data_IF_996013299143
#
_entry.id   IF_996013299143
#
_cell.length_a   1.000
_cell.length_b   1.000
_cell.length_c   1.000
_cell.angle_alpha   90.00
_cell.angle_beta   90.00
_cell.angle_gamma   90.00
#
_symmetry.space_group_name_H-M   'P 1'
#
loop_
_entity.id
_entity.type
_entity.pdbx_description
1 polymer ?
#
# COMPACT_ATOMS: atom_id res chain seq x y z
N UNK A 1 35.53 19.03 -4.01
CA UNK A 1 34.37 17.76 -4.30
C UNK A 1 33.32 17.00 -3.87
N UNK A 2 32.81 16.25 -4.93
CA UNK A 2 31.79 15.89 -4.22
C UNK A 2 32.42 13.70 -3.33
N UNK A 3 31.59 13.75 -2.43
CA UNK A 3 32.26 12.72 -1.73
C UNK A 3 31.03 11.91 -2.20
N UNK A 4 31.07 10.27 -2.51
CA UNK A 4 30.20 9.77 -2.76
C UNK A 4 30.64 8.68 -2.11
N UNK A 5 29.27 8.21 -1.39
CA UNK A 5 29.10 6.87 -0.20
C UNK A 5 28.25 5.53 -0.93
N UNK A 6 29.26 4.11 -0.69
CA UNK A 6 28.58 3.25 -1.28
C UNK A 6 27.19 2.76 -0.57
N UNK A 7 26.12 2.50 -0.50
CA UNK A 7 25.30 1.78 0.26
C UNK A 7 25.27 0.56 0.47
N UNK A 8 25.73 -0.64 0.17
CA UNK A 8 25.98 -1.77 0.45
C UNK A 8 26.93 -2.01 1.32
N UNK A 9 28.62 -1.37 1.39
CA UNK A 9 29.75 -1.46 2.38
C UNK A 9 29.81 -0.27 3.22
N UNK A 10 29.05 1.11 2.57
CA UNK A 10 29.31 1.85 3.31
C UNK A 10 31.24 2.78 2.97
N UNK A 11 31.65 2.63 1.88
CA UNK A 11 32.99 2.63 1.50
C UNK A 11 32.50 4.59 0.37
N UNK A 12 33.66 4.85 0.50
CA UNK A 12 33.59 6.49 0.32
C UNK A 12 34.12 7.04 -1.12
N UNK A 13 33.71 6.69 -2.03
CA UNK A 13 34.59 7.14 -2.93
C UNK A 13 34.90 8.69 -2.82
N UNK A 14 36.40 9.50 -3.20
CA UNK A 14 36.39 10.99 -2.73
C UNK A 14 36.62 11.51 -4.49
N UNK A 15 36.09 12.65 -5.05
CA UNK A 15 36.61 12.59 -6.77
C UNK A 15 38.01 13.15 -6.46
N UNK A 16 38.14 13.51 -5.26
CA UNK A 16 39.67 14.48 -5.24
C UNK A 16 41.20 13.79 -5.17
N UNK A 17 40.82 12.09 -4.14
CA UNK A 17 41.45 11.26 -4.33
C UNK A 17 41.51 10.43 -5.69
N UNK A 18 40.44 10.45 -6.35
CA UNK A 18 40.53 8.85 -7.15
C UNK A 18 40.33 7.69 -6.07
N UNK A 19 40.89 6.59 -6.66
CA UNK A 19 40.40 5.39 -6.68
C UNK A 19 41.47 4.48 -7.36
N UNK A 20 42.91 4.53 -6.85
CA UNK A 20 44.04 3.97 -7.10
C UNK A 20 43.57 2.22 -7.41
N UNK A 21 43.02 1.42 -6.85
CA UNK A 21 42.95 0.06 -7.04
C UNK A 21 41.53 -0.28 -8.08
N UNK A 22 41.07 0.77 -8.80
CA UNK A 22 40.03 0.65 -9.58
C UNK A 22 40.51 1.31 -11.26
N UNK A 23 42.01 2.17 -10.59
CA UNK A 23 42.97 2.63 -11.62
C UNK A 23 42.05 4.26 -11.98
N UNK A 24 41.17 4.37 -11.40
CA UNK A 24 40.31 5.92 -11.34
C UNK A 24 41.39 6.88 -11.16
N UNK A 25 41.76 7.93 -11.89
CA UNK A 25 42.83 8.77 -11.52
C UNK A 25 41.95 9.74 -10.48
N UNK A 26 42.71 11.06 -9.50
CA UNK A 26 42.45 11.68 -8.74
C UNK A 26 41.75 12.94 -9.49
N UNK A 27 41.02 13.80 -9.00
CA UNK A 27 40.05 14.58 -9.51
C UNK A 27 39.14 13.91 -10.78
N UNK A 28 38.66 12.85 -10.59
CA UNK A 28 37.69 12.23 -11.53
C UNK A 28 36.10 11.97 -10.46
N UNK A 29 35.31 13.21 -11.53
CA UNK A 29 33.80 13.48 -11.17
C UNK A 29 33.02 11.91 -11.01
N UNK A 30 32.57 11.58 -10.31
CA UNK A 30 31.98 10.32 -9.56
C UNK A 30 30.80 9.50 -10.94
N UNK A 31 29.85 10.70 -12.08
CA UNK A 31 29.47 10.87 -13.30
C UNK A 31 30.62 10.57 -14.06
N UNK A 32 31.59 10.89 -14.54
CA UNK A 32 32.58 10.33 -15.37
C UNK A 32 33.36 8.78 -15.77
N UNK A 33 33.21 8.26 -14.01
CA UNK A 33 33.53 7.07 -14.37
C UNK A 33 33.01 6.03 -15.30
N UNK A 34 33.79 5.17 -15.80
CA UNK A 34 32.73 3.80 -16.62
C UNK A 34 31.49 3.51 -15.72
N UNK A 35 30.27 3.36 -16.87
CA UNK A 35 29.60 2.46 -16.13
C UNK A 35 29.89 1.10 -15.49
N UNK A 36 30.98 0.62 -16.02
CA UNK A 36 30.85 -1.31 -15.83
C UNK A 36 32.05 -1.08 -14.42
N UNK A 37 32.63 -0.06 -14.04
CA UNK A 37 33.21 0.33 -12.36
C UNK A 37 32.34 -0.32 -11.42
N UNK A 38 32.98 -0.75 -10.61
CA UNK A 38 32.92 -1.41 -9.36
C UNK A 38 33.20 -0.75 -8.00
N UNK A 39 32.10 -0.85 -7.27
CA UNK A 39 32.73 -0.70 -5.97
C UNK A 39 34.57 -1.31 -5.53
N UNK A 40 35.97 -1.33 -4.82
CA UNK A 40 36.53 -2.09 -4.74
C UNK A 40 36.20 -3.22 -3.31
N UNK A 41 35.42 -2.48 -2.86
CA UNK A 41 34.80 -3.11 -1.20
C UNK A 41 34.49 -4.32 -1.79
N UNK A 42 33.20 -4.05 -2.18
CA UNK A 42 32.06 -4.90 -2.17
C UNK A 42 31.18 -5.91 -3.76
N UNK A 43 32.17 -4.86 -4.51
CA UNK A 43 32.09 -5.34 -6.07
C UNK A 43 30.65 -4.44 -6.52
N UNK A 44 29.63 -3.65 -5.88
CA UNK A 44 28.42 -2.60 -5.96
C UNK A 44 28.78 -1.97 -7.58
N UNK A 45 27.42 -1.98 -8.22
CA UNK A 45 27.98 -0.90 -9.50
C UNK A 45 27.37 0.60 -8.75
N UNK A 46 27.81 1.92 -9.74
CA UNK A 46 27.82 2.90 -9.56
C UNK A 46 26.59 3.26 -9.15
N UNK A 47 25.06 2.80 -9.25
CA UNK A 47 23.85 2.90 -8.67
C UNK A 47 23.57 3.03 -7.29
N UNK A 48 24.37 1.62 -6.73
CA UNK A 48 24.82 1.67 -5.37
C UNK A 48 25.56 2.68 -4.54
N UNK A 49 25.89 3.82 -5.36
CA UNK A 49 26.17 4.99 -4.51
C UNK A 49 25.52 6.57 -4.64
N UNK A 50 25.56 6.87 -3.56
CA UNK A 50 24.86 8.46 -3.45
C UNK A 50 25.70 9.43 -2.38
N UNK A 51 25.90 10.79 -3.10
CA UNK A 51 26.57 11.84 -2.91
C UNK A 51 26.22 12.09 -1.04
N UNK A 52 27.67 12.24 -0.61
CA UNK A 52 27.64 12.38 0.92
C UNK A 52 27.53 14.02 0.76
N UNK A 53 26.77 15.04 1.53
CA UNK A 53 26.64 16.10 1.89
C UNK A 53 28.08 16.80 2.54
N UNK A 54 28.53 17.94 2.18
CA UNK A 54 29.75 18.42 2.66
C UNK A 54 29.43 18.43 3.94
N UNK A 55 30.31 18.60 4.80
CA UNK A 55 30.76 18.96 6.20
C UNK A 55 30.42 20.56 6.11
N UNK A 56 29.51 20.68 7.10
CA UNK A 56 28.95 22.50 7.08
C UNK A 56 28.14 22.31 6.96
N UNK A 57 26.85 21.64 5.93
CA UNK A 57 25.70 21.72 5.73
C UNK A 57 24.79 20.79 7.14
N UNK A 58 24.04 21.93 8.24
CA UNK A 58 23.64 21.29 9.12
C UNK A 58 22.11 20.53 8.16
N UNK A 59 22.15 19.63 8.24
CA UNK A 59 20.57 19.24 7.23
C UNK A 59 18.99 19.93 7.65
N UNK A 60 18.22 19.44 6.58
CA UNK A 60 17.20 20.39 7.15
C UNK A 60 16.38 20.06 8.61
N UNK A 61 16.23 20.80 9.42
CA UNK A 61 15.59 21.09 10.49
C UNK A 61 14.34 19.81 10.56
N UNK A 62 14.46 18.98 11.59
CA UNK A 62 13.79 17.78 12.11
C UNK A 62 12.43 18.18 12.13
N UNK A 63 11.54 18.60 11.17
CA UNK A 63 10.14 18.90 10.96
C UNK A 63 8.97 17.64 12.10
N UNK A 64 8.55 17.92 13.19
CA UNK A 64 7.83 16.91 14.14
C UNK A 64 6.28 16.99 13.99
N UNK A 65 5.88 16.09 13.15
CA UNK A 65 4.30 15.99 13.23
C UNK A 65 3.44 15.27 14.22
N UNK A 66 1.95 15.24 14.45
CA UNK A 66 1.32 14.60 15.77
C UNK A 66 0.71 13.54 14.55
N UNK A 67 0.74 12.23 15.29
CA UNK A 67 -0.28 11.05 14.58
C UNK A 67 -1.35 10.80 15.47
N UNK A 68 -2.53 10.67 14.84
CA UNK A 68 -3.60 9.74 15.75
C UNK A 68 -3.12 8.00 16.04
N UNK A 69 -3.05 7.35 17.32
CA UNK A 69 -2.69 6.36 17.00
C UNK A 69 -3.85 4.99 16.41
N UNK A 70 -5.02 5.69 16.35
CA UNK A 70 -6.18 5.34 16.22
C UNK A 70 -6.48 4.78 14.64
N UNK A 71 -6.70 6.18 13.87
CA UNK A 71 -7.07 6.50 11.87
C UNK A 71 -5.66 6.99 11.74
N UNK A 72 -4.98 7.35 12.31
CA UNK A 72 -3.45 7.28 11.48
C UNK A 72 -3.41 8.76 11.39
N UNK A 73 -4.91 9.83 11.66
CA UNK A 73 -4.85 11.25 10.92
C UNK A 73 -3.86 11.95 11.52
N UNK A 74 -2.98 13.21 10.82
CA UNK A 74 -2.07 13.87 10.97
C UNK A 74 -2.31 15.34 11.34
N UNK A 75 -1.81 15.47 12.68
CA UNK A 75 -2.15 17.22 13.11
C UNK A 75 -0.92 17.48 12.92
N UNK A 76 -0.95 18.82 12.02
CA UNK A 76 0.76 19.69 11.82
C UNK A 76 0.85 20.97 12.38
N UNK A 77 1.13 21.55 13.13
CA UNK A 77 1.14 22.81 13.85
C UNK A 77 1.58 23.81 12.79
N UNK A 78 2.08 23.81 12.07
CA UNK A 78 2.05 24.75 11.10
C UNK A 78 0.99 24.97 10.18
N UNK A 79 0.10 23.90 9.65
CA UNK A 79 -1.18 24.30 9.39
C UNK A 79 -2.57 24.47 10.35
N UNK A 80 -2.69 23.91 10.80
CA UNK A 80 -3.92 23.29 11.95
C UNK A 80 -4.49 22.47 11.57
N UNK A 81 -6.04 22.95 11.80
CA UNK A 81 -7.10 21.85 11.32
C UNK A 81 -8.51 22.69 11.27
N UNK A 82 -8.84 22.68 9.89
CA UNK A 82 -9.89 23.53 9.17
C UNK A 82 -11.35 22.71 9.81
N UNK A 83 -11.46 21.36 9.91
CA UNK A 83 -12.38 21.49 10.37
C UNK A 83 -13.09 21.14 11.59
N UNK A 84 -11.97 21.22 12.52
CA UNK A 84 -12.31 22.01 13.96
C UNK A 84 -12.22 23.21 14.40
N UNK A 85 -11.65 24.16 13.36
CA UNK A 85 -11.24 25.43 13.66
C UNK A 85 -10.25 25.77 14.17
N UNK A 86 -9.47 24.93 14.39
CA UNK A 86 -8.12 25.13 14.85
C UNK A 86 -6.89 25.59 13.60
N UNK A 87 -6.75 27.03 14.12
CA UNK A 87 -5.76 28.04 13.48
C UNK A 87 -4.16 27.44 13.00
N UNK A 88 -3.27 27.88 11.67
CA UNK A 88 -2.64 27.21 11.46
C UNK A 88 -1.66 27.91 12.72
N UNK A 89 -0.45 27.21 12.87
CA UNK A 89 0.15 27.55 14.23
C UNK A 89 -0.11 27.46 15.29
N UNK A 90 -1.07 26.88 15.68
CA UNK A 90 -1.82 26.23 17.03
C UNK A 90 -0.85 25.43 17.59
N UNK A 91 -0.05 25.09 18.71
CA UNK A 91 0.38 23.95 19.26
C UNK A 91 -0.63 22.93 19.69
N UNK A 92 -0.08 21.73 19.71
CA UNK A 92 -0.92 20.63 19.74
C UNK A 92 -1.26 20.83 21.40
N UNK A 93 -0.03 20.95 22.32
CA UNK A 93 -0.73 20.90 23.26
C UNK A 93 -1.45 22.34 23.50
N UNK A 94 -1.41 22.79 23.44
CA UNK A 94 -2.27 23.93 23.74
C UNK A 94 -3.87 24.29 22.97
N UNK A 95 -4.08 22.99 22.37
CA UNK A 95 -5.60 22.53 22.42
C UNK A 95 -6.46 22.45 23.57
N UNK A 96 -7.74 23.10 23.06
CA UNK A 96 -8.34 22.38 24.26
C UNK A 96 -8.88 21.04 24.69
N UNK A 97 -9.25 20.12 26.06
CA UNK A 97 -9.25 19.27 26.39
C UNK A 97 -10.32 18.49 25.52
N UNK A 98 -11.43 19.70 25.12
CA UNK A 98 -12.57 18.82 24.35
C UNK A 98 -12.01 18.78 23.07
N UNK A 99 -11.21 19.08 22.39
CA UNK A 99 -10.77 18.73 21.19
C UNK A 99 -10.37 17.02 20.31
N UNK A 100 -10.93 17.00 19.64
CA UNK A 100 -11.06 15.52 19.04
C UNK A 100 -10.38 15.44 18.01
N UNK A 101 -10.35 14.00 17.74
CA UNK A 101 -9.40 14.03 16.01
C UNK A 101 -10.59 14.07 15.44
N UNK A 102 -10.67 15.00 14.10
CA UNK A 102 -11.49 14.85 12.89
C UNK A 102 -12.20 14.08 12.42
N UNK A 103 -11.37 13.14 12.26
CA UNK A 103 -11.54 11.47 11.56
C UNK A 103 -12.42 10.36 12.72
N UNK A 104 -11.78 10.09 13.66
CA UNK A 104 -12.60 8.97 14.04
C UNK A 104 -12.71 9.27 15.83
N UNK A 105 -12.74 10.90 16.11
CA UNK A 105 -13.00 11.15 17.57
C UNK A 105 -12.21 10.95 18.87
N UNK A 106 -11.11 10.49 18.48
CA UNK A 106 -10.46 9.90 19.90
C UNK A 106 -10.02 11.37 20.18
N UNK A 107 -9.32 11.46 21.67
CA UNK A 107 -8.91 12.57 22.42
C UNK A 107 -7.83 12.63 22.40
N UNK A 108 -7.31 13.45 22.40
CA UNK A 108 -5.49 13.78 22.10
C UNK A 108 -4.67 13.29 22.77
N UNK A 109 -5.04 12.61 23.66
CA UNK A 109 -3.93 11.85 24.72
C UNK A 109 -3.71 10.42 23.45
N UNK A 110 -4.40 10.28 22.67
CA UNK A 110 -4.77 9.30 21.66
C UNK A 110 -3.21 9.62 20.13
N UNK A 111 -2.43 11.01 20.22
CA UNK A 111 -1.67 10.98 19.52
C UNK A 111 -0.40 11.35 19.93
N UNK A 112 0.76 10.48 19.13
CA UNK A 112 2.30 11.00 19.12
C UNK A 112 2.72 11.89 18.30
N UNK A 113 3.80 12.01 18.91
CA UNK A 113 4.71 12.64 17.95
C UNK A 113 5.37 11.71 16.99
N UNK A 114 6.00 12.15 15.88
CA UNK A 114 6.18 11.50 14.72
C UNK A 114 7.39 12.40 13.96
N UNK A 115 8.56 11.39 13.31
CA UNK A 115 9.24 12.74 12.35
C UNK A 115 8.48 12.81 11.44
N UNK A 116 8.54 14.03 10.73
CA UNK A 116 7.44 14.53 9.11
C UNK A 116 8.54 13.62 8.20
N UNK A 117 10.11 13.50 8.16
CA UNK A 117 10.77 12.69 7.47
C UNK A 117 10.92 11.01 7.44
N UNK A 118 10.47 10.71 8.93
CA UNK A 118 10.17 9.21 9.11
C UNK A 118 9.22 8.92 7.98
N UNK A 119 8.09 9.50 7.56
CA UNK A 119 7.04 9.49 7.11
C UNK A 119 6.90 9.99 5.54
N UNK A 120 7.89 10.47 5.60
CA UNK A 120 8.14 11.00 3.91
C UNK A 120 8.71 10.08 3.18
N UNK A 121 9.72 9.05 4.08
CA UNK A 121 10.02 7.95 3.46
C UNK A 121 8.91 6.61 3.20
N UNK A 122 7.61 7.00 3.35
CA UNK A 122 6.50 6.16 2.99
C UNK A 122 5.68 6.91 1.56
N UNK A 123 6.00 8.16 1.86
CA UNK A 123 4.97 9.11 0.38
C UNK A 123 5.63 9.40 -0.47
N UNK A 124 6.49 8.51 -1.57
CA UNK A 124 7.16 8.84 -2.77
C UNK A 124 6.88 7.60 -3.72
N UNK A 125 6.09 6.79 -3.09
CA UNK A 125 5.34 5.37 -4.01
C UNK A 125 3.98 5.21 -3.59
N UNK A 126 3.51 4.67 -4.90
CA UNK A 126 2.54 4.42 -4.84
C UNK A 126 1.92 2.74 -3.90
N UNK A 127 0.83 2.72 -2.97
CA UNK A 127 1.52 1.76 -2.44
C UNK A 127 0.35 0.54 -2.84
N UNK A 128 0.62 -0.63 -2.00
CA UNK A 128 0.18 -2.16 -2.87
C UNK A 128 -1.35 -2.20 -3.11
N UNK A 129 -2.15 -1.12 -1.99
CA UNK A 129 -3.24 -1.05 -2.12
C UNK A 129 -3.92 -0.07 -3.48
N UNK A 130 -2.99 1.39 -3.54
CA UNK A 130 -3.20 2.06 -4.90
C UNK A 130 -2.96 1.18 -5.89
N UNK A 131 -1.74 0.32 -6.06
CA UNK A 131 -1.89 -0.27 -7.43
C UNK A 131 -2.69 -1.17 -7.83
N UNK A 132 -3.14 -2.09 -6.53
CA UNK A 132 -4.81 -2.61 -6.85
C UNK A 132 -5.92 -1.78 -7.67
N UNK A 133 -5.78 -0.61 -7.06
CA UNK A 133 -6.59 0.22 -7.39
C UNK A 133 -6.77 0.66 -8.86
N UNK A 134 -5.74 1.04 -9.24
CA UNK A 134 -5.18 1.18 -10.48
C UNK A 134 -5.00 -0.06 -11.38
N UNK A 135 -4.90 -0.96 -11.07
CA UNK A 135 -5.13 -2.16 -11.72
C UNK A 135 -6.26 -2.91 -11.80
N UNK A 136 -7.42 -2.81 -11.03
CA UNK A 136 -8.81 -2.78 -11.79
C UNK A 136 -9.21 -1.99 -12.34
N UNK A 137 -8.76 -0.62 -12.34
CA UNK A 137 -8.90 0.66 -13.25
C UNK A 137 -8.45 -0.01 -14.62
N UNK A 138 -7.52 -0.40 -14.76
CA UNK A 138 -6.79 -0.57 -16.13
C UNK A 138 -7.70 -2.01 -16.95
N UNK A 139 -8.09 -2.64 -16.15
CA UNK A 139 -8.65 -3.84 -16.80
C UNK A 139 -10.35 -3.40 -16.51
N UNK A 140 -10.94 -2.68 -16.32
CA UNK A 140 -12.10 -1.81 -16.35
C UNK A 140 -13.24 -2.24 -15.27
N UNK A 141 -12.55 -2.65 -14.10
CA UNK A 141 -13.58 -2.90 -12.86
C UNK A 141 -12.80 -1.43 -12.49
N UNK A 142 -14.42 -0.53 -12.49
CA UNK A 142 -14.86 0.64 -11.90
C UNK A 142 -15.98 0.72 -10.80
N UNK A 143 -16.16 -0.32 -10.01
CA UNK A 143 -17.47 -1.20 -9.49
C UNK A 143 -17.00 -2.23 -8.38
N UNK A 144 -17.32 -1.24 -7.10
CA UNK A 144 -16.99 -2.00 -6.08
C UNK A 144 -17.97 -1.73 -5.07
N UNK A 145 -18.55 -2.95 -4.96
CA UNK A 145 -19.68 -3.16 -3.70
C UNK A 145 -18.46 -3.68 -2.41
N UNK A 146 -19.16 -3.31 -1.19
CA UNK A 146 -18.26 -3.36 0.10
C UNK A 146 -18.62 -2.73 1.34
N UNK A 147 -17.93 -3.76 2.00
CA UNK A 147 -17.99 -3.32 3.53
C UNK A 147 -17.29 -2.67 4.30
N UNK A 148 -16.90 -1.65 4.70
CA UNK A 148 -15.22 -1.26 5.45
C UNK A 148 -15.44 -1.76 6.70
N UNK A 149 -13.68 -2.23 7.05
CA UNK A 149 -13.52 -2.31 8.22
C UNK A 149 -12.34 -2.15 8.36
N UNK A 150 -11.20 -2.35 9.88
CA UNK A 150 -10.20 -1.63 10.15
C UNK A 150 -9.51 -2.91 9.68
N UNK A 151 -9.34 -4.29 8.77
CA UNK A 151 -8.49 -4.86 8.16
C UNK A 151 -8.55 -4.47 6.42
N UNK A 152 -9.62 -3.50 5.96
CA UNK A 152 -9.56 -3.35 4.79
C UNK A 152 -9.37 -2.04 4.48
N UNK A 153 -8.56 -1.50 5.57
CA UNK A 153 -8.85 0.42 5.41
C UNK A 153 -7.93 0.97 4.12
N UNK A 154 -6.71 -0.14 4.06
CA UNK A 154 -5.79 0.92 3.31
C UNK A 154 -6.22 0.57 1.60
N UNK A 155 -7.36 -0.74 1.30
CA UNK A 155 -7.95 0.12 0.31
C UNK A 155 -8.99 0.34 0.00
N UNK A 156 -9.80 1.00 0.70
CA UNK A 156 -10.93 1.34 1.05
C UNK A 156 -10.17 3.34 1.10
N UNK A 157 -9.13 3.32 1.31
CA UNK A 157 -8.24 5.14 1.65
C UNK A 157 -8.21 5.27 -0.26
N UNK A 158 -7.75 3.79 -0.74
CA UNK A 158 -6.76 4.19 -2.12
C UNK A 158 -8.07 4.37 -3.09
N UNK A 159 -9.73 3.62 -2.90
CA UNK A 159 -10.45 3.87 -3.51
C UNK A 159 -10.84 5.15 -3.39
N UNK A 160 -11.07 5.67 -2.28
CA UNK A 160 -11.49 7.22 -2.16
C UNK A 160 -10.24 8.01 -3.01
N UNK A 161 -8.87 7.60 -2.58
CA UNK A 161 -7.95 8.90 -3.25
C UNK A 161 -7.91 9.04 -4.61
N UNK A 162 -8.37 7.87 -5.22
CA UNK A 162 -7.91 7.67 -6.82
C UNK A 162 -8.93 8.29 -7.14
N UNK A 163 -10.72 8.38 -6.69
CA UNK A 163 -11.82 8.84 -7.33
C UNK A 163 -12.33 8.50 -8.60
N UNK A 164 -11.89 7.84 -9.22
CA UNK A 164 -12.80 7.10 -9.94
C UNK A 164 -13.41 5.84 -10.04
N UNK A 165 -13.08 4.68 -9.50
CA UNK A 165 -13.59 3.62 -8.57
C UNK A 165 -14.83 4.11 -7.87
N UNK A 166 -15.86 3.65 -8.05
CA UNK A 166 -17.32 4.01 -7.75
C UNK A 166 -17.11 2.71 -6.63
N UNK A 167 -17.51 3.56 -5.40
CA UNK A 167 -17.71 2.89 -4.21
C UNK A 167 -19.13 2.54 -3.78
N UNK A 168 -20.01 1.11 -3.57
CA UNK A 168 -21.07 1.36 -3.11
C UNK A 168 -21.22 0.68 -1.58
N UNK A 169 -21.65 1.02 -0.66
CA UNK A 169 -21.15 0.98 0.56
C UNK A 169 -22.31 -0.07 1.25
N UNK A 170 -22.30 -1.53 1.73
CA UNK A 170 -23.42 -2.72 1.73
C UNK A 170 -24.32 -2.53 3.34
N UNK A 171 -25.13 -3.11 3.62
CA UNK A 171 -25.23 -3.34 5.08
C UNK A 171 -24.86 -4.55 5.34
N UNK A 172 -24.33 -5.41 4.55
CA UNK A 172 -24.17 -6.86 4.90
C UNK A 172 -23.17 -7.41 3.75
N UNK A 173 -22.07 -8.27 3.80
CA UNK A 173 -20.97 -8.69 3.06
C UNK A 173 -21.78 -9.34 1.50
N UNK A 174 -22.52 -10.40 1.91
CA UNK A 174 -23.60 -10.93 1.31
C UNK A 174 -24.25 -10.39 -0.01
N UNK A 175 -25.06 -9.33 0.57
CA UNK A 175 -25.45 -8.37 -0.25
C UNK A 175 -24.66 -7.92 -1.14
N UNK A 176 -22.99 -7.28 -0.83
CA UNK A 176 -22.19 -6.69 -1.70
C UNK A 176 -21.78 -7.98 -2.70
N UNK A 177 -21.54 -9.31 -2.56
CA UNK A 177 -21.54 -10.35 -3.36
C UNK A 177 -22.55 -10.62 -4.09
N UNK A 178 -23.80 -10.54 -3.58
CA UNK A 178 -25.02 -11.08 -4.56
C UNK A 178 -25.24 -10.02 -5.25
N UNK A 179 -24.76 -8.74 -5.04
CA UNK A 179 -24.57 -7.16 -5.99
C UNK A 179 -23.56 -7.24 -7.33
N UNK A 180 -22.56 -7.65 -6.45
CA UNK A 180 -21.46 -8.06 -7.55
C UNK A 180 -21.89 -9.50 -8.94
N UNK A 181 -22.27 -10.28 -8.16
CA UNK A 181 -22.97 -11.46 -9.44
C UNK A 181 -24.19 -10.65 -9.89
N UNK A 182 -25.40 -10.30 -9.28
CA UNK A 182 -26.03 -9.47 -10.49
C UNK A 182 -25.21 -8.43 -11.49
N UNK A 183 -24.95 -7.49 -11.02
CA UNK A 183 -24.42 -6.93 -11.94
C UNK A 183 -23.17 -7.74 -13.60
N UNK A 184 -22.45 -8.69 -12.82
CA UNK A 184 -22.12 -9.53 -14.20
C UNK A 184 -23.25 -10.49 -14.99
N UNK A 185 -24.09 -11.06 -14.89
CA UNK A 185 -24.83 -11.37 -15.25
C UNK A 185 -25.73 -10.57 -15.90
N UNK A 186 -26.26 -9.46 -15.45
CA UNK A 186 -27.16 -8.13 -16.29
C UNK A 186 -25.91 -7.30 -17.76
N UNK A 187 -24.53 -7.20 -17.32
CA UNK A 187 -24.10 -6.42 -18.17
C UNK A 187 -22.78 -7.17 -18.63
N UNK A 188 -22.47 -8.38 -18.29
CA UNK A 188 -21.06 -8.90 -18.18
C UNK A 188 -20.13 -8.95 -18.53
N UNK A 189 -19.94 -7.54 -17.21
CA UNK A 189 -18.76 -6.64 -16.68
C UNK A 189 -18.22 -7.80 -15.51
N UNK A 190 -16.67 -6.91 -15.25
CA UNK A 190 -16.89 -7.59 -13.94
C UNK A 190 -17.42 -6.48 -12.77
N UNK A 191 -17.71 -6.79 -11.76
CA UNK A 191 -17.51 -5.60 -10.13
C UNK A 191 -17.02 -6.78 -9.30
N UNK A 192 -15.93 -5.71 -8.42
CA UNK A 192 -15.29 -6.36 -7.26
C UNK A 192 -16.25 -6.31 -5.92
N UNK A 193 -16.12 -7.10 -5.21
CA UNK A 193 -16.69 -7.14 -3.59
C UNK A 193 -15.40 -6.51 -2.89
N UNK A 194 -15.89 -5.82 -1.91
CA UNK A 194 -14.75 -5.43 -0.86
C UNK A 194 -15.27 -6.09 0.55
N UNK A 195 -14.54 -6.43 1.27
CA UNK A 195 -14.89 -7.03 2.87
C UNK A 195 -13.85 -6.68 3.83
N UNK A 196 -13.64 -7.51 5.35
CA UNK A 196 -12.80 -7.61 5.91
C UNK A 196 -12.61 -9.01 6.28
N UNK A 197 -11.18 -9.06 7.51
CA UNK A 197 -10.83 -10.12 7.72
C UNK A 197 -12.18 -11.17 8.46
N UNK A 198 -11.48 -12.34 8.65
CA UNK A 198 -13.07 -13.45 9.55
C UNK A 198 -14.25 -13.22 9.32
N UNK A 199 -15.05 -12.46 9.71
CA UNK A 199 -16.75 -12.64 9.67
C UNK A 199 -16.92 -12.44 8.44
N UNK A 200 -16.36 -11.00 8.42
CA UNK A 200 -16.43 -10.16 6.86
C UNK A 200 -16.65 -11.22 5.45
N UNK A 201 -15.49 -12.38 5.56
CA UNK A 201 -14.81 -13.09 4.28
C UNK A 201 -16.10 -13.89 4.40
N UNK A 202 -16.24 -14.36 5.80
CA UNK A 202 -17.41 -15.84 5.54
C UNK A 202 -18.66 -15.10 5.02
N UNK A 203 -18.95 -13.83 5.62
CA UNK A 203 -20.16 -13.27 4.98
C UNK A 203 -20.54 -13.62 3.55
N UNK A 204 -19.31 -13.02 2.77
CA UNK A 204 -19.13 -13.56 1.31
C UNK A 204 -19.80 -14.20 1.03
N UNK A 205 -19.32 -15.54 1.29
CA UNK A 205 -19.60 -17.05 0.80
C UNK A 205 -21.16 -17.61 0.15
N UNK A 206 -22.15 -17.23 0.59
CA UNK A 206 -23.10 -17.47 0.10
C UNK A 206 -23.25 -16.78 -1.36
N UNK A 207 -23.22 -15.51 -1.36
CA UNK A 207 -23.25 -14.69 -2.41
C UNK A 207 -21.98 -14.83 -3.62
N UNK A 208 -20.99 -14.89 -3.13
CA UNK A 208 -19.75 -15.56 -3.73
C UNK A 208 -20.46 -17.01 -4.84
N UNK A 209 -20.64 -17.89 -3.70
CA UNK A 209 -21.21 -19.52 -4.31
C UNK A 209 -22.41 -19.16 -5.17
N UNK A 210 -23.37 -18.40 -5.34
CA UNK A 210 -24.19 -17.83 -5.98
C UNK A 210 -23.63 -17.69 -7.43
N UNK A 211 -22.46 -16.90 -7.43
CA UNK A 211 -21.90 -16.26 -8.58
C UNK A 211 -20.93 -17.37 -9.33
N UNK A 212 -20.61 -18.37 -8.48
CA UNK A 212 -20.26 -19.90 -8.90
C UNK A 212 -20.60 -20.17 -9.75
N UNK A 213 -21.80 -20.94 -8.92
CA UNK A 213 -22.69 -21.68 -10.14
C UNK A 213 -23.26 -21.19 -11.18
N UNK A 214 -23.52 -19.91 -11.12
CA UNK A 214 -24.38 -19.29 -12.25
C UNK A 214 -23.03 -18.70 -13.04
N UNK A 215 -22.06 -19.46 -12.90
CA UNK A 215 -20.75 -18.82 -13.76
C UNK A 215 -20.13 -16.96 -14.04
N UNK A 216 -20.85 -16.29 -13.08
CA UNK A 216 -20.72 -15.07 -13.31
C UNK A 216 -19.04 -14.83 -12.77
N UNK A 217 -18.43 -13.88 -13.46
CA UNK A 217 -17.47 -13.44 -12.91
C UNK A 217 -17.27 -11.98 -12.27
N UNK A 218 -16.48 -12.95 -10.76
CA UNK A 218 -16.84 -11.48 -9.43
C UNK A 218 -15.67 -12.14 -9.19
N UNK A 219 -14.87 -10.10 -8.93
CA UNK A 219 -13.45 -10.17 -7.82
C UNK A 219 -13.96 -10.06 -6.67
N UNK A 220 -13.15 -10.71 -5.81
CA UNK A 220 -13.42 -10.73 -3.77
C UNK A 220 -12.62 -10.17 -3.49
N UNK A 221 -12.20 -8.81 -3.40
CA UNK A 221 -10.91 -8.17 -2.22
C UNK A 221 -11.31 -8.52 -0.64
N UNK A 222 -10.71 -9.04 -0.47
CA UNK A 222 -10.75 -9.29 1.26
C UNK A 222 -9.60 -8.94 2.15
N UNK A 223 -10.02 -8.06 2.99
CA UNK A 223 -8.73 -7.60 4.14
C UNK A 223 -8.35 -8.71 4.88
N UNK A 224 -7.08 -8.93 5.22
CA UNK A 224 -6.66 -9.97 5.85
C UNK A 224 -5.96 -9.18 7.84
N UNK A 225 -5.88 -10.43 8.42
CA UNK A 225 -5.16 -9.78 9.85
C UNK A 225 -3.58 -9.49 9.00
N UNK A 226 -2.69 -8.85 10.07
CA UNK A 226 -1.02 -8.79 9.33
C UNK A 226 -0.36 -9.99 9.38
N UNK A 227 0.26 -10.17 8.44
CA UNK A 227 1.02 -11.46 8.15
C UNK A 227 1.75 -12.16 8.81
N UNK A 228 1.82 -11.44 10.17
CA UNK A 228 2.71 -11.82 11.56
C UNK A 228 1.79 -12.84 12.17
N UNK A 229 0.67 -12.34 12.31
CA UNK A 229 -0.64 -13.23 13.18
C UNK A 229 -1.11 -14.33 12.35
N UNK A 230 -0.97 -14.25 10.63
CA UNK A 230 -1.49 -15.29 9.99
C UNK A 230 -0.83 -16.94 10.69
N UNK A 231 -2.35 -18.01 10.90
CA UNK A 231 -1.59 -19.12 11.08
C UNK A 231 -1.88 -19.13 13.09
N UNK A 232 -2.05 -18.04 13.84
CA UNK A 232 -1.77 -17.95 15.18
C UNK A 232 -3.28 -17.87 15.91
N UNK A 233 -3.98 -18.21 15.32
CA UNK A 233 -5.39 -17.58 15.83
C UNK A 233 -5.63 -16.18 16.23
N UNK A 234 -5.16 -15.29 15.52
CA UNK A 234 -5.03 -14.16 15.29
C UNK A 234 -7.08 -13.62 15.65
N UNK A 235 -6.93 -12.42 15.69
CA UNK A 235 -8.21 -11.78 16.26
C UNK A 235 -9.03 -11.67 14.93
N UNK A 236 -10.15 -12.12 14.76
CA UNK A 236 -10.44 -12.39 13.41
C UNK A 236 -9.67 -13.09 12.09
N UNK A 237 -8.93 -13.98 12.48
CA UNK A 237 -8.03 -14.76 11.54
C UNK A 237 -8.52 -15.72 11.07
N UNK A 238 -8.90 -16.07 9.67
CA UNK A 238 -8.89 -17.29 9.57
C UNK A 238 -8.50 -18.05 7.86
N UNK A 239 -8.50 -18.84 7.57
CA UNK A 239 -7.92 -19.61 6.26
C UNK A 239 -8.21 -19.27 5.76
N UNK A 240 -8.49 -17.89 4.89
CA UNK A 240 -9.14 -17.80 3.92
C UNK A 240 -8.67 -18.55 2.26
N UNK A 241 -7.83 -18.80 2.11
CA UNK A 241 -7.21 -19.70 1.00
C UNK A 241 -7.84 -21.36 0.82
N UNK A 242 -8.19 -21.55 2.41
CA UNK A 242 -8.50 -22.96 2.05
C UNK A 242 -10.15 -23.08 2.26
N UNK A 243 -10.57 -21.86 2.81
CA UNK A 243 -12.04 -21.31 2.98
C UNK A 243 -12.71 -20.83 1.71
N UNK A 244 -12.14 -20.52 0.84
CA UNK A 244 -12.36 -19.89 -0.46
C UNK A 244 -12.26 -20.83 -1.68
N UNK A 245 -11.74 -21.81 -1.10
CA UNK A 245 -10.94 -23.08 -2.29
C UNK A 245 -12.10 -23.32 -3.00
N UNK A 246 -13.04 -24.09 -2.18
CA UNK A 246 -14.33 -24.81 -3.20
C UNK A 246 -15.38 -23.85 -3.92
N UNK A 247 -15.12 -22.01 -3.32
CA UNK A 247 -16.00 -21.23 -3.86
C UNK A 247 -15.51 -20.50 -5.49
N UNK A 248 -14.23 -20.38 -5.42
CA UNK A 248 -13.46 -19.45 -6.42
C UNK A 248 -13.01 -20.72 -7.34
N UNK A 249 -12.61 -19.94 -8.64
CA UNK A 249 -11.59 -20.41 -10.16
C UNK A 249 -9.87 -19.92 -9.49
N UNK A 250 -9.98 -18.80 -8.77
CA UNK A 250 -8.69 -18.75 -8.58
C UNK A 250 -8.70 -17.77 -7.22
N UNK A 251 -8.03 -18.42 -6.14
CA UNK A 251 -7.72 -17.78 -4.66
C UNK A 251 -6.52 -17.40 -4.16
N UNK A 252 -5.57 -16.37 -3.89
CA UNK A 252 -4.40 -16.34 -2.95
C UNK A 252 -4.21 -15.42 -1.97
N UNK A 253 -3.58 -15.47 -1.00
CA UNK A 253 -3.39 -14.10 -0.18
C UNK A 253 -1.94 -13.87 -0.92
N UNK A 254 -2.13 -12.32 -0.75
CA UNK A 254 -0.49 -11.41 -1.13
C UNK A 254 0.13 -11.28 -0.01
N UNK A 255 1.00 -12.33 0.16
CA UNK A 255 2.18 -12.13 1.24
C UNK A 255 3.34 -11.48 1.16
N UNK A 256 3.30 -10.65 0.01
CA UNK A 256 4.53 -9.72 -0.21
C UNK A 256 4.39 -9.07 -1.36
N UNK A 257 4.48 -7.98 -1.03
CA UNK A 257 3.88 -6.65 -1.84
C UNK A 257 4.66 -7.06 -3.46
N UNK A 258 5.52 -7.61 -3.73
CA UNK A 258 6.09 -7.92 -4.75
C UNK A 258 5.54 -8.85 -5.68
N UNK A 259 4.37 -9.44 -5.11
CA UNK A 259 3.62 -10.27 -5.44
C UNK A 259 1.89 -9.95 -6.28
N UNK A 260 1.94 -8.30 -5.65
CA UNK A 260 0.48 -7.84 -5.73
C UNK A 260 0.25 -8.16 -7.37
N UNK A 261 0.98 -7.46 -8.18
CA UNK A 261 0.45 -7.39 -9.57
C UNK A 261 0.17 -8.40 -10.26
N UNK A 262 1.43 -9.83 -9.97
CA UNK A 262 1.31 -11.31 -10.28
C UNK A 262 -0.46 -11.66 -9.79
N UNK A 263 -0.61 -11.43 -8.80
CA UNK A 263 -1.26 -12.80 -7.97
C UNK A 263 -2.89 -11.73 -8.42
N UNK A 264 -2.73 -10.27 -8.44
CA UNK A 264 -4.62 -9.37 -8.72
C UNK A 264 -4.29 -9.42 -10.78
N UNK A 265 -3.31 -9.85 -11.55
CA UNK A 265 -3.56 -9.60 -12.63
C UNK A 265 -3.72 -11.87 -13.32
N UNK A 266 -3.47 -12.61 -12.16
CA UNK A 266 -3.89 -13.92 -12.44
C UNK A 266 -5.70 -14.11 -11.89
N UNK A 267 -5.72 -13.16 -11.03
CA UNK A 267 -7.31 -13.29 -10.39
C UNK A 267 -7.88 -12.74 -11.18
N UNK A 268 -7.80 -11.51 -11.87
CA UNK A 268 -9.14 -10.82 -12.80
C UNK A 268 -8.79 -12.08 -14.01
N UNK A 269 -7.31 -12.39 -14.77
CA UNK A 269 -7.67 -13.50 -15.94
C UNK A 269 -8.17 -14.27 -15.56
N UNK A 270 -8.14 -15.56 -14.33
CA UNK A 270 -9.06 -16.82 -13.96
C UNK A 270 -10.67 -15.72 -13.72
N UNK A 271 -10.77 -15.26 -13.17
CA UNK A 271 -12.49 -14.91 -13.44
C UNK A 271 -12.65 -14.04 -14.85
N UNK A 272 -11.94 -13.83 -15.83
CA UNK A 272 -12.25 -13.39 -17.02
C UNK A 272 -12.54 -15.02 -18.16
N UNK A 273 -10.93 -15.52 -17.80
CA UNK A 273 -10.93 -16.73 -18.75
C UNK A 273 -12.31 -18.17 -18.07
N UNK A 274 -12.07 -18.05 -16.98
CA UNK A 274 -12.98 -19.12 -16.15
C UNK A 274 -14.60 -18.88 -15.88
N UNK A 275 -15.09 -17.54 -15.73
CA UNK A 275 -16.26 -17.79 -16.12
C UNK A 275 -16.31 -18.13 -14.48
N UNK A 276 -15.94 -17.24 -13.41
CA UNK A 276 -16.00 -17.40 -11.86
C UNK A 276 -15.69 -16.48 -10.96
N UNK A 277 -15.70 -16.92 -9.70
CA UNK A 277 -15.08 -15.89 -8.56
C UNK A 277 -13.82 -16.00 -8.73
N UNK A 278 -12.76 -15.22 -8.61
CA UNK A 278 -11.33 -14.96 -8.21
C UNK A 278 -11.27 -14.11 -7.07
N UNK A 279 -10.46 -14.27 -5.77
CA UNK A 279 -10.57 -14.16 -4.04
C UNK A 279 -9.02 -13.65 -4.05
N UNK A 280 -9.27 -12.35 -3.73
CA UNK A 280 -7.96 -11.67 -3.02
C UNK A 280 -7.97 -11.99 -1.68
N UNK A 281 -6.96 -12.23 -0.67
CA UNK A 281 -6.51 -11.77 0.38
C UNK A 281 -5.70 -11.17 1.30
N UNK A 282 -5.65 -9.68 1.13
CA UNK A 282 -4.60 -8.86 1.29
C UNK A 282 -4.34 -8.22 2.48
N UNK A 283 -3.60 -8.52 3.36
CA UNK A 283 -2.96 -8.24 4.60
C UNK A 283 -2.86 -7.13 5.20
N UNK A 284 -3.37 -6.61 6.62
CA UNK A 284 -3.43 -5.00 6.30
C UNK A 284 -2.12 -4.56 6.73
N UNK A 285 -1.00 -4.96 6.42
CA UNK A 285 0.16 -4.33 6.81
C UNK A 285 0.37 -4.32 5.43
N UNK A 286 0.09 -5.73 4.41
CA UNK A 286 0.93 -5.34 2.67
C UNK A 286 0.47 -4.48 2.06
N UNK A 287 -0.76 -4.46 2.60
CA UNK A 287 -1.57 -3.09 2.06
C UNK A 287 -0.89 -1.40 2.17
N UNK A 288 -0.75 -1.32 3.03
CA UNK A 288 0.50 -0.17 3.12
C UNK A 288 1.97 0.12 2.50
N UNK A 289 2.24 -0.86 2.76
CA UNK A 289 3.77 -1.30 2.10
C UNK A 289 3.70 -0.27 0.88
N UNK A 290 4.77 0.97 0.62
CA UNK A 290 4.87 1.30 -0.38
C UNK A 290 5.26 -0.05 -1.85
N UNK A 291 5.49 0.67 -2.84
CA UNK A 291 5.42 -0.28 -4.09
C UNK A 291 6.51 0.80 -5.38
N UNK A 292 7.37 0.01 -5.66
CA UNK A 292 8.34 0.78 -6.72
C UNK A 292 7.30 1.28 -7.98
N UNK A 293 7.35 1.92 -8.56
CA UNK A 293 6.39 2.57 -9.65
C UNK A 293 7.05 1.62 -10.81
N UNK A 294 8.22 1.15 -11.11
CA UNK A 294 9.07 0.31 -12.41
C UNK A 294 8.25 -0.61 -12.21
N UNK A 295 7.42 -1.54 -11.16
CA UNK A 295 7.13 -2.62 -11.08
C UNK A 295 5.72 -2.47 -11.85
N UNK A 296 5.44 -1.21 -12.02
CA UNK A 296 4.04 -0.96 -12.47
C UNK A 296 4.01 -0.98 -14.13
N UNK A 297 5.36 -0.71 -14.95
CA UNK A 297 5.65 -0.75 -16.01
C UNK A 297 5.65 -1.85 -17.10
N UNK A 298 5.58 -3.20 -15.94
CA UNK A 298 5.08 -4.37 -16.65
C UNK A 298 3.67 -4.37 -17.14
N UNK A 299 2.98 -3.84 -17.05
CA UNK A 299 1.64 -3.92 -17.12
C UNK A 299 0.79 -5.20 -16.98
N UNK A 300 -0.49 -4.47 -16.44
CA UNK A 300 -1.36 -5.66 -16.15
C UNK A 300 -2.42 -6.05 -17.64
N UNK A 301 -1.74 -6.88 -18.00
CA UNK A 301 -2.21 -7.62 -19.29
C UNK A 301 -2.68 -8.81 -19.42
#
# INVERSE_FOLDING_TARGET
>A
MSQWKCSVCGYVYDEEAGEPSTKTAPETPFDEIPHDWRCPVCAAGKPAFSVLPAEGESGPALSMIWRCTVCNYRYSEEEGEPATKTPAGTRFAELPDRWRCPVCGAARAAFVMVRKDAIAHEQSGMTVSDVIIEGLLAAGIDLVFGLPGTSSLGLVDAIRKNGKVRYIVVRHEEAAAMAASAYNKLTGRIAACLTIAGPGATNLATGLYDAKEDGASVLSLNGQVEMQYTGEYGMQEIDQDAFFRPITVYNNTISDRKMTLLLLSRAIRYATLRHGVAQLSIPNDIQKQSLDPSICETGIV
#
